data_IF_686660870038
#
_entry.id   IF_686660870038
#
_cell.length_a   1.000
_cell.length_b   1.000
_cell.length_c   1.000
_cell.angle_alpha   90.00
_cell.angle_beta   90.00
_cell.angle_gamma   90.00
#
_symmetry.space_group_name_H-M   'P 1'
#
loop_
_entity.id
_entity.type
_entity.pdbx_description
1 polymer ?
#
# COMPACT_ATOMS: atom_id res chain seq x y z
N UNK A 1 -3.82 -8.83 4.91
CA UNK A 1 -4.44 -9.51 3.86
C UNK A 1 -5.29 -8.45 3.23
N UNK A 2 -5.96 -8.97 2.05
CA UNK A 2 -6.91 -8.24 0.93
C UNK A 2 -7.84 -9.46 0.74
N UNK A 3 -9.01 -8.87 0.21
CA UNK A 3 -10.58 -9.58 0.09
C UNK A 3 -10.22 -9.14 -1.97
N UNK A 4 -10.35 -9.91 -2.88
CA UNK A 4 -10.79 -10.06 -4.35
C UNK A 4 -12.51 -9.92 -4.51
N UNK A 5 -13.22 -10.34 -3.26
CA UNK A 5 -14.68 -10.56 -3.23
C UNK A 5 -15.43 -8.92 -3.87
N UNK A 6 -16.49 -9.10 -4.60
CA UNK A 6 -17.18 -7.33 -4.97
C UNK A 6 -18.53 -7.87 -4.34
N UNK A 7 -18.67 -9.53 -3.41
CA UNK A 7 -20.26 -9.12 -2.82
C UNK A 7 -19.96 -9.57 -1.15
N UNK A 8 -20.49 -9.35 -0.65
CA UNK A 8 -20.67 -9.43 0.98
C UNK A 8 -20.36 -11.24 1.19
N UNK A 9 -20.91 -11.84 0.14
CA UNK A 9 -20.61 -13.57 0.55
C UNK A 9 -19.18 -13.67 0.32
N UNK A 10 -18.81 -13.27 -0.79
CA UNK A 10 -17.62 -13.58 -1.17
C UNK A 10 -16.19 -12.96 -0.21
N UNK A 11 -16.55 -11.79 0.38
CA UNK A 11 -15.66 -11.07 1.54
C UNK A 11 -15.76 -12.08 3.01
N UNK A 12 -17.05 -12.18 2.77
CA UNK A 12 -16.60 -13.14 4.45
C UNK A 12 -16.15 -14.46 3.83
N UNK A 13 -16.00 -15.59 2.90
CA UNK A 13 -15.67 -16.50 2.92
C UNK A 13 -13.89 -16.41 2.67
N UNK A 14 -13.77 -15.28 1.67
CA UNK A 14 -12.30 -14.93 1.96
C UNK A 14 -11.35 -14.44 3.12
N UNK A 15 -12.22 -13.29 3.68
CA UNK A 15 -11.36 -13.19 5.10
C UNK A 15 -11.27 -14.76 5.81
N UNK A 16 -12.35 -15.21 6.04
CA UNK A 16 -12.42 -16.11 7.15
C UNK A 16 -10.75 -17.53 6.10
N UNK A 17 -11.08 -17.78 4.89
CA UNK A 17 -10.02 -17.96 4.65
C UNK A 17 -8.38 -17.67 4.81
N UNK A 18 -8.49 -16.11 4.74
CA UNK A 18 -6.81 -15.77 5.38
C UNK A 18 -7.16 -15.98 6.80
N UNK A 19 -8.08 -16.01 7.59
CA UNK A 19 -7.88 -16.51 8.80
C UNK A 19 -7.04 -17.80 8.86
N UNK A 20 -7.44 -18.55 8.62
CA UNK A 20 -7.65 -19.86 8.59
C UNK A 20 -6.29 -20.43 7.96
N UNK A 21 -5.75 -19.73 6.88
CA UNK A 21 -4.51 -20.17 6.25
C UNK A 21 -3.20 -19.75 7.22
N UNK A 22 -3.77 -18.83 7.30
CA UNK A 22 -2.70 -17.50 8.45
C UNK A 22 -2.57 -18.08 9.99
N UNK A 23 -3.65 -19.16 9.91
CA UNK A 23 -3.53 -19.61 11.53
C UNK A 23 -3.52 -18.50 12.73
N UNK A 24 -4.38 -17.43 12.46
CA UNK A 24 -4.58 -16.46 13.26
C UNK A 24 -6.40 -15.88 13.25
N UNK A 25 -6.76 -15.65 14.47
CA UNK A 25 -8.25 -15.28 14.80
C UNK A 25 -8.44 -13.63 14.26
N UNK A 26 -7.30 -12.92 14.02
CA UNK A 26 -7.31 -11.28 13.46
C UNK A 26 -6.36 -11.42 12.41
N UNK A 27 -6.62 -9.68 11.39
CA UNK A 27 -5.35 -9.33 10.89
C UNK A 27 -5.63 -7.66 11.06
N UNK A 28 -4.34 -7.57 11.38
CA UNK A 28 -4.02 -6.03 11.49
C UNK A 28 -4.41 -5.37 10.29
N UNK A 29 -4.32 -5.37 9.26
CA UNK A 29 -5.15 -4.42 7.80
C UNK A 29 -5.65 -5.59 7.24
N UNK A 30 -7.14 -4.97 6.95
CA UNK A 30 -7.74 -5.81 5.86
C UNK A 30 -8.05 -4.60 4.53
N UNK A 31 -8.15 -5.54 3.53
CA UNK A 31 -8.40 -4.13 2.51
C UNK A 31 -9.18 -5.04 1.04
N UNK A 32 -9.03 -3.67 1.15
CA UNK A 32 -10.26 -4.18 -0.72
C UNK A 32 -9.17 -3.88 -1.43
N UNK A 33 -9.41 -4.93 -2.17
CA UNK A 33 -8.15 -5.47 -3.71
C UNK A 33 -8.63 -4.57 -4.66
N UNK A 34 -7.84 -3.90 -5.25
CA UNK A 34 -7.95 -3.25 -6.77
C UNK A 34 -9.10 -2.48 -7.16
N UNK A 35 -9.31 -1.47 -5.90
CA UNK A 35 -10.90 -1.44 -6.64
C UNK A 35 -11.08 -0.55 -7.61
N UNK A 36 -12.50 0.01 -8.48
CA UNK A 36 -12.80 0.56 -8.91
C UNK A 36 -13.54 2.41 -9.04
N UNK A 37 -13.66 1.79 -7.87
CA UNK A 37 -14.89 2.74 -6.85
C UNK A 37 -14.28 2.53 -5.52
N UNK A 38 -14.56 3.77 -4.43
CA UNK A 38 -14.75 3.80 -3.17
C UNK A 38 -15.87 3.18 -2.52
N UNK A 39 -15.66 2.16 -1.74
CA UNK A 39 -17.23 1.54 -1.28
C UNK A 39 -17.17 2.42 0.20
N UNK A 40 -18.82 2.87 0.39
CA UNK A 40 -19.21 3.31 1.42
C UNK A 40 -20.29 2.62 2.10
N UNK A 41 -20.68 3.18 3.29
CA UNK A 41 -21.63 3.04 4.06
C UNK A 41 -22.98 3.18 2.78
N UNK A 42 -23.93 2.41 2.85
CA UNK A 42 -25.03 2.31 2.51
C UNK A 42 -25.16 2.62 0.71
N UNK A 43 -23.79 2.14 0.19
CA UNK A 43 -23.86 2.38 -1.09
C UNK A 43 -24.51 1.46 -2.03
N UNK A 44 -25.58 0.37 -1.22
CA UNK A 44 -26.16 -0.39 -1.94
C UNK A 44 -25.37 -1.83 -1.83
N UNK A 45 -24.08 -1.74 -1.73
CA UNK A 45 -22.93 -3.45 -2.25
C UNK A 45 -22.80 -4.22 -0.94
N UNK A 46 -23.32 -3.03 -0.37
CA UNK A 46 -23.40 -4.03 1.00
C UNK A 46 -21.65 -4.31 1.81
N UNK A 47 -20.80 -4.15 0.80
CA UNK A 47 -18.83 -4.53 0.89
C UNK A 47 -18.70 -3.58 2.20
N UNK A 48 -18.51 -2.10 2.68
CA UNK A 48 -17.89 -1.44 3.48
C UNK A 48 -18.77 -2.07 4.89
N UNK A 49 -19.90 -2.31 4.93
CA UNK A 49 -20.67 -3.48 5.98
C UNK A 49 -20.09 -4.21 6.60
N UNK A 50 -19.36 -4.85 5.27
CA UNK A 50 -18.90 -6.20 5.99
C UNK A 50 -17.06 -6.23 6.66
N UNK A 51 -17.05 -4.91 6.22
CA UNK A 51 -15.22 -4.58 6.64
C UNK A 51 -15.87 -4.16 8.50
N UNK A 52 -17.11 -3.09 8.43
CA UNK A 52 -17.64 -2.78 9.88
C UNK A 52 -17.98 -3.87 10.77
N UNK A 53 -18.71 -4.91 10.01
CA UNK A 53 -18.89 -5.98 10.57
C UNK A 53 -17.33 -6.75 11.18
N UNK A 54 -17.00 -7.36 10.59
CA UNK A 54 -15.59 -7.96 10.83
C UNK A 54 -14.81 -7.31 11.67
N UNK A 55 -14.46 -5.57 11.86
CA UNK A 55 -13.54 -4.97 12.75
C UNK A 55 -14.51 -4.75 13.95
N UNK A 56 -15.85 -4.76 14.43
CA UNK A 56 -16.63 -5.72 15.81
C UNK A 56 -16.14 -6.65 15.84
N UNK A 57 -16.43 -7.60 15.10
CA UNK A 57 -15.66 -9.22 15.56
C UNK A 57 -14.54 -9.46 16.09
N UNK A 58 -13.66 -8.23 15.88
CA UNK A 58 -12.46 -8.44 16.06
C UNK A 58 -11.38 -9.05 15.16
N UNK A 59 -12.22 -9.94 14.11
CA UNK A 59 -11.45 -10.12 13.32
C UNK A 59 -10.52 -9.70 12.41
N UNK A 60 -10.77 -8.24 12.07
CA UNK A 60 -9.82 -7.29 11.55
C UNK A 60 -9.66 -6.07 12.68
N UNK A 61 -8.59 -5.03 12.37
CA UNK A 61 -7.85 -3.71 13.30
C UNK A 61 -8.18 -2.41 12.34
N UNK A 62 -7.50 -2.55 11.34
CA UNK A 62 -7.48 -2.01 10.24
C UNK A 62 -8.14 -1.98 8.98
N UNK A 63 -9.16 -0.88 8.71
CA UNK A 63 -9.67 -0.78 6.97
C UNK A 63 -8.57 -0.21 6.29
N UNK A 64 -8.25 -1.01 5.11
CA UNK A 64 -7.66 -0.54 4.17
C UNK A 64 -8.27 -0.83 2.70
N UNK A 65 -7.91 -0.08 1.39
CA UNK A 65 -7.98 -0.04 0.04
C UNK A 65 -6.61 -0.48 -0.41
N UNK A 66 -6.54 -0.72 -1.63
CA UNK A 66 -5.64 -1.00 -2.67
C UNK A 66 -6.44 -0.40 -3.71
N UNK A 67 -5.79 0.57 -4.91
CA UNK A 67 -6.18 0.95 -6.26
C UNK A 67 -4.86 1.00 -7.01
N UNK A 68 -5.01 0.92 -8.59
CA UNK A 68 -4.64 1.59 -9.52
C UNK A 68 -5.08 3.08 -10.47
N UNK A 69 -6.29 3.51 -9.93
CA UNK A 69 -6.60 4.50 -10.16
C UNK A 69 -6.48 5.77 -9.42
N UNK A 70 -6.05 6.82 -9.90
CA UNK A 70 -5.70 8.43 -9.07
C UNK A 70 -7.11 8.44 -8.40
N UNK A 71 -7.94 8.69 -9.08
CA UNK A 71 -9.16 8.75 -9.41
C UNK A 71 -10.08 8.58 -7.82
N UNK A 72 -10.15 6.91 -8.00
CA UNK A 72 -10.70 6.35 -6.97
C UNK A 72 -9.69 6.48 -5.77
N UNK A 73 -8.00 6.46 -5.57
CA UNK A 73 -6.80 6.69 -4.44
C UNK A 73 -7.90 8.09 -4.06
N UNK A 74 -7.82 9.26 -4.63
CA UNK A 74 -7.89 10.50 -4.19
C UNK A 74 -9.57 10.31 -3.47
N UNK A 75 -10.13 9.95 -3.93
CA UNK A 75 -11.96 9.63 -3.44
C UNK A 75 -11.80 8.72 -2.07
N UNK A 76 -10.83 7.73 -2.13
CA UNK A 76 -10.84 6.87 -0.85
C UNK A 76 -10.04 7.53 0.35
N UNK A 77 -8.97 8.21 -0.17
CA UNK A 77 -8.55 9.20 1.04
C UNK A 77 -9.66 10.24 1.56
N UNK A 78 -10.29 11.42 0.63
CA UNK A 78 -11.13 11.94 0.94
C UNK A 78 -12.38 11.50 1.94
N UNK A 79 -12.85 10.52 1.73
CA UNK A 79 -14.10 9.97 2.21
C UNK A 79 -14.04 9.79 3.71
N UNK A 80 -12.62 9.81 4.14
CA UNK A 80 -12.13 9.20 5.74
C UNK A 80 -12.36 8.35 6.29
N UNK A 81 -12.68 6.96 5.05
CA UNK A 81 -13.00 5.73 5.12
C UNK A 81 -12.40 4.67 5.74
N UNK A 82 -11.12 4.76 5.15
CA UNK A 82 -9.81 4.19 5.22
C UNK A 82 -8.98 4.49 5.73
N UNK A 83 -8.27 3.15 6.25
CA UNK A 83 -6.76 3.93 7.51
C UNK A 83 -5.74 3.57 6.65
N UNK A 84 -5.79 2.63 5.46
CA UNK A 84 -4.42 2.65 4.98
C UNK A 84 -4.86 2.58 3.20
N UNK A 85 -4.00 3.16 2.48
CA UNK A 85 -4.21 3.17 0.96
C UNK A 85 -2.99 2.69 0.46
N UNK A 86 -2.67 1.36 -0.45
CA UNK A 86 -1.77 0.46 -1.29
C UNK A 86 -2.19 1.57 -2.87
N UNK A 87 -0.56 1.61 -2.83
CA UNK A 87 -1.03 2.44 -4.29
C UNK A 87 0.31 2.42 -4.97
N UNK A 88 0.66 2.21 -6.14
CA UNK A 88 1.76 2.14 -7.04
C UNK A 88 2.61 3.26 -6.88
N UNK A 89 4.27 3.49 -5.97
CA UNK A 89 4.93 4.59 -5.67
C UNK A 89 6.37 4.01 -5.78
N UNK A 90 6.80 5.08 -6.36
CA UNK A 90 8.90 4.77 -6.63
C UNK A 90 9.42 6.00 -7.07
N UNK A 91 10.31 5.67 -7.42
CA UNK A 91 11.52 6.95 -7.33
C UNK A 91 10.93 7.37 -8.68
N UNK A 92 10.56 6.84 -9.71
CA UNK A 92 10.04 7.43 -10.91
C UNK A 92 8.68 7.96 -10.71
N UNK A 93 8.11 7.83 -10.18
CA UNK A 93 6.48 8.36 -9.77
C UNK A 93 6.15 9.70 -10.18
N UNK A 94 5.37 9.87 -10.59
CA UNK A 94 5.02 11.72 -11.14
C UNK A 94 4.95 12.40 -9.85
N UNK A 95 4.43 13.58 -10.30
CA UNK A 95 3.86 14.22 -9.43
C UNK A 95 2.20 14.11 -8.10
N UNK A 96 1.40 13.51 -9.38
CA UNK A 96 0.22 12.93 -9.16
C UNK A 96 0.47 12.01 -7.97
N UNK A 97 1.20 11.19 -7.92
CA UNK A 97 0.91 10.09 -6.97
C UNK A 97 2.41 10.87 -6.03
N UNK A 98 3.17 11.57 -5.87
CA UNK A 98 3.22 12.30 -4.97
C UNK A 98 2.29 13.15 -4.13
N UNK A 99 1.17 13.38 -4.87
CA UNK A 99 0.25 14.20 -4.44
C UNK A 99 -0.58 13.21 -3.31
N UNK A 100 -1.08 12.04 -4.21
CA UNK A 100 -1.77 10.62 -3.01
C UNK A 100 -1.01 10.43 -1.38
N UNK A 101 0.54 10.72 -1.95
CA UNK A 101 1.27 10.36 -0.50
C UNK A 101 1.23 11.26 0.37
N UNK A 102 1.04 12.69 -0.03
CA UNK A 102 0.67 13.74 1.29
C UNK A 102 -0.72 13.84 1.18
N UNK A 103 -1.60 13.67 0.66
CA UNK A 103 -3.20 13.52 1.10
C UNK A 103 -3.25 12.58 2.07
N UNK A 104 -2.51 11.26 1.94
CA UNK A 104 -2.30 10.73 2.93
C UNK A 104 -1.95 11.05 4.17
N UNK A 105 -0.79 11.75 4.64
CA UNK A 105 -0.42 12.42 5.44
C UNK A 105 -1.29 13.23 6.60
N UNK A 106 -1.81 14.07 5.67
CA UNK A 106 -2.84 15.09 6.15
C UNK A 106 -4.66 14.50 6.26
N UNK A 107 -4.49 13.38 5.54
CA UNK A 107 -5.87 12.68 6.27
C UNK A 107 -5.41 11.29 7.13
N UNK A 108 -4.25 11.68 7.79
CA UNK A 108 -3.63 10.66 8.78
C UNK A 108 -3.43 9.33 8.14
N UNK A 109 -3.56 8.98 7.59
CA UNK A 109 -4.10 7.58 6.74
C UNK A 109 -2.44 7.08 6.31
N UNK A 110 -2.29 5.75 6.63
CA UNK A 110 -1.24 4.93 6.01
C UNK A 110 -0.74 4.99 4.63
N UNK A 111 -0.06 5.11 4.04
CA UNK A 111 0.15 4.52 2.94
C UNK A 111 1.41 3.41 2.37
N UNK A 112 0.81 2.52 1.40
CA UNK A 112 1.86 1.03 1.24
C UNK A 112 2.23 1.17 0.07
N UNK A 113 3.54 2.04 0.04
CA UNK A 113 4.04 1.79 -1.44
C UNK A 113 4.64 0.25 -1.97
N UNK A 114 3.12 0.26 -3.00
CA UNK A 114 3.83 -0.56 -3.96
C UNK A 114 4.66 -1.09 -5.01
N UNK A 115 5.37 -1.58 -5.97
CA UNK A 115 5.78 -1.52 -6.75
C UNK A 115 7.23 -0.48 -6.67
N UNK A 116 7.82 -0.61 -5.48
CA UNK A 116 9.04 0.11 -5.31
C UNK A 116 9.89 0.33 -6.62
N UNK A 117 10.31 -0.73 -6.97
CA UNK A 117 10.94 -1.29 -8.16
C UNK A 117 10.38 -0.87 -9.55
N UNK A 118 9.14 -0.33 -9.13
CA UNK A 118 8.52 0.22 -11.03
C UNK A 118 8.05 -1.51 -11.78
N UNK A 119 7.88 -2.53 -10.87
CA UNK A 119 7.73 -3.61 -11.88
C UNK A 119 8.99 -4.46 -12.09
N UNK A 120 10.57 -3.68 -12.13
CA UNK A 120 11.87 -4.16 -12.79
C UNK A 120 12.45 -3.24 -13.60
N UNK A 121 11.36 -2.12 -14.11
CA UNK A 121 11.92 -0.98 -14.63
C UNK A 121 13.16 -0.18 -14.05
N UNK A 122 13.46 -0.43 -12.30
CA UNK A 122 14.31 0.30 -11.54
C UNK A 122 14.92 -1.00 -10.87
N UNK A 123 16.22 -0.70 -10.87
CA UNK A 123 17.30 -1.69 -11.11
C UNK A 123 18.25 -1.94 -9.71
N UNK A 124 18.41 -0.09 -8.97
CA UNK A 124 18.85 0.48 -8.25
C UNK A 124 18.60 0.62 -6.87
N UNK A 125 18.74 -0.63 -5.87
CA UNK A 125 18.01 -1.32 -4.69
C UNK A 125 18.13 -0.27 -3.47
N UNK A 126 19.37 0.61 -4.06
CA UNK A 126 19.74 0.91 -2.72
C UNK A 126 19.29 2.89 -2.73
N UNK A 127 19.10 3.47 -4.22
CA UNK A 127 18.19 4.18 -4.42
C UNK A 127 16.85 4.25 -4.29
N UNK A 128 16.06 3.32 -4.80
CA UNK A 128 15.19 3.04 -4.25
C UNK A 128 14.71 3.25 -2.57
N UNK A 129 15.37 2.48 -1.81
CA UNK A 129 15.45 2.32 -0.40
C UNK A 129 15.88 3.72 -0.03
N UNK A 130 16.48 4.46 -0.15
CA UNK A 130 16.77 5.98 0.22
C UNK A 130 15.85 6.69 -0.40
N UNK A 131 15.30 6.78 -1.31
CA UNK A 131 14.24 7.71 -1.82
C UNK A 131 12.74 7.25 -0.76
N UNK A 132 12.54 6.34 -0.41
CA UNK A 132 11.18 6.00 0.42
C UNK A 132 11.96 6.16 1.50
N UNK A 133 13.08 6.63 1.96
CA UNK A 133 13.31 6.81 3.54
C UNK A 133 12.93 8.79 3.87
N UNK A 134 12.25 9.41 2.93
CA UNK A 134 12.17 10.66 3.00
C UNK A 134 10.96 10.73 3.79
N UNK A 135 9.99 9.65 3.57
CA UNK A 135 8.43 9.86 3.97
C UNK A 135 8.37 8.97 4.94
N UNK A 136 8.09 9.42 6.48
CA UNK A 136 7.50 8.85 7.74
C UNK A 136 6.60 8.34 8.07
N UNK A 137 5.17 8.30 6.79
CA UNK A 137 3.90 7.54 6.85
C UNK A 137 4.12 6.92 5.85
N UNK A 138 5.10 6.50 5.13
CA UNK A 138 5.25 5.38 3.58
C UNK A 138 5.71 4.33 3.75
N UNK A 139 4.96 2.84 4.47
CA UNK A 139 5.56 2.10 4.14
C UNK A 139 5.76 1.15 2.71
N UNK A 140 7.09 1.18 2.16
CA UNK A 140 7.02 0.07 1.65
C UNK A 140 7.22 -1.53 1.34
N UNK A 141 6.86 -1.76 0.41
CA UNK A 141 6.94 -3.27 0.23
C UNK A 141 7.49 -3.53 -1.33
N UNK A 142 8.62 -4.90 -0.83
CA UNK A 142 9.84 -5.24 -1.95
C UNK A 142 9.40 -6.30 -2.50
N UNK A 143 9.42 -6.88 -3.84
CA UNK A 143 9.43 -8.39 -4.37
C UNK A 143 10.56 -8.56 -3.86
N UNK A 144 10.54 -9.84 -3.65
CA UNK A 144 11.60 -10.07 -3.47
C UNK A 144 11.54 -12.06 -3.68
N UNK A 145 12.35 -12.15 -4.95
CA UNK A 145 12.51 -14.06 -5.52
C UNK A 145 13.09 -14.38 -5.04
N UNK A 146 14.84 -13.80 -4.60
CA UNK A 146 16.13 -14.76 -4.71
C UNK A 146 16.21 -13.82 -2.79
N UNK A 147 17.17 -15.24 -1.81
CA UNK A 147 18.09 -15.18 -0.94
C UNK A 147 19.00 -14.15 -1.13
N UNK A 148 19.80 -13.61 -1.70
CA UNK A 148 20.49 -12.04 -1.92
C UNK A 148 19.97 -11.40 -2.22
N UNK A 149 18.63 -10.56 -2.62
CA UNK A 149 17.61 -10.14 -2.57
C UNK A 149 17.35 -9.44 -0.85
N UNK A 150 16.45 -10.44 -0.65
CA UNK A 150 16.08 -10.43 1.24
C UNK A 150 17.66 -10.24 1.78
N UNK A 151 18.93 -10.42 1.48
CA UNK A 151 19.80 -10.03 2.61
C UNK A 151 20.20 -8.77 2.03
N UNK A 152 20.09 -8.24 0.70
CA UNK A 152 20.24 -7.19 0.29
C UNK A 152 19.12 -6.04 1.36
N UNK A 153 17.71 -6.36 1.12
CA UNK A 153 17.17 -5.34 1.61
C UNK A 153 17.38 -5.13 3.45
N UNK A 154 17.59 -6.65 4.22
CA UNK A 154 18.10 -6.41 5.57
C UNK A 154 19.07 -5.72 5.73
N UNK A 155 20.22 -5.77 4.81
CA UNK A 155 21.19 -5.07 4.75
C UNK A 155 20.98 -3.16 5.05
N UNK A 156 20.28 -2.71 4.27
CA UNK A 156 19.71 -1.10 4.25
C UNK A 156 18.14 -1.33 5.56
N UNK A 157 18.10 -2.28 5.85
CA UNK A 157 17.54 -1.64 7.83
C UNK A 157 18.41 -2.15 8.86
N UNK A 158 19.24 -2.51 8.26
CA UNK A 158 20.52 -2.32 9.36
C UNK A 158 21.27 -1.27 9.52
N UNK A 159 21.90 -0.65 8.23
CA UNK A 159 22.64 0.54 8.19
C UNK A 159 21.63 1.34 6.52
N UNK A 160 20.81 2.29 6.95
CA UNK A 160 19.87 2.92 5.88
C UNK A 160 20.86 3.75 5.05
N UNK A 161 20.52 3.50 3.24
CA UNK A 161 21.36 4.22 2.45
C UNK A 161 21.23 5.78 2.52
N UNK A 162 22.02 6.67 2.95
CA UNK A 162 21.36 8.20 2.72
C UNK A 162 20.85 8.52 1.58
N UNK A 163 19.84 9.29 1.44
CA UNK A 163 19.41 10.17 0.38
C UNK A 163 20.42 11.19 -0.15
N UNK A 164 21.84 10.96 -0.71
CA UNK A 164 23.03 11.71 -0.73
C UNK A 164 23.01 12.65 -2.25
N UNK A 165 23.49 13.55 -2.31
CA UNK A 165 23.87 14.68 -3.75
C UNK A 165 23.87 13.47 -4.79
N UNK A 166 24.89 12.05 -4.77
CA UNK A 166 24.97 11.00 -5.91
C UNK A 166 23.78 10.82 -6.57
N UNK A 167 23.26 10.10 -5.13
CA UNK A 167 21.48 9.60 -5.60
C UNK A 167 20.63 10.28 -5.92
N UNK A 168 20.45 11.21 -5.40
CA UNK A 168 19.53 12.37 -5.74
C UNK A 168 19.84 12.73 -7.73
N UNK A 169 20.71 12.89 -7.97
CA UNK A 169 21.57 13.13 -9.35
C UNK A 169 20.99 11.95 -10.35
N UNK A 170 21.19 10.70 -9.62
CA UNK A 170 21.18 9.48 -10.41
C UNK A 170 19.71 9.45 -10.37
N UNK A 171 18.62 9.85 -9.58
CA UNK A 171 17.57 9.50 -9.55
C UNK A 171 16.82 10.74 -10.58
N UNK A 172 17.32 11.99 -10.88
CA UNK A 172 16.86 13.16 -11.57
C UNK A 172 17.51 12.11 -12.89
N UNK A 173 18.33 12.06 -12.71
CA UNK A 173 18.95 11.18 -14.63
C UNK A 173 18.06 10.44 -14.89
N UNK A 174 17.38 9.61 -14.26
CA UNK A 174 16.55 8.15 -13.97
C UNK A 174 15.18 8.47 -14.38
N UNK A 175 14.38 9.86 -14.31
CA UNK A 175 13.34 10.45 -14.48
C UNK A 175 13.12 11.27 -15.76
N UNK A 176 14.29 11.31 -16.38
CA UNK A 176 14.81 12.26 -17.54
C UNK A 176 14.44 11.66 -18.96
N UNK A 177 15.19 10.20 -18.91
CA UNK A 177 15.18 9.47 -19.42
C UNK A 177 14.03 8.44 -20.31
#
# INVERSE_FOLDING_TARGET
SKTMGRTPKDFKEQLDTSLRLLKTDYLDIYQFHCVDQCYRPGDGTGMYECMLEAKEQGKIRHIGVTSHKLDVAKECIESGLYETLQFPFSYISTEKELELVRMCKEHNMGFIAMKGLAGGLINNSRAAFAFMTQFDHVLPIWGIQKMSELEEWLSYMDQPPALDDEIISFIEKEKSE
#
